data_IF_917834488630
#
_entry.id   IF_917834488630
#
_cell.length_a   1.000
_cell.length_b   1.000
_cell.length_c   1.000
_cell.angle_alpha   90.00
_cell.angle_beta   90.00
_cell.angle_gamma   90.00
#
_symmetry.space_group_name_H-M   'P 1'
#
loop_
_entity.id
_entity.type
_entity.pdbx_description
1 polymer ?
#
# COMPACT_ATOMS: atom_id res chain seq x y z
N UNK A 1 -13.38 -5.46 18.68
CA UNK A 1 -14.41 -5.06 17.31
C UNK A 1 -14.15 -3.49 17.52
N UNK A 2 -13.45 -2.68 16.86
CA UNK A 2 -13.34 -1.33 16.40
C UNK A 2 -13.96 -0.58 15.71
N UNK A 3 -14.76 0.18 16.41
CA UNK A 3 -15.72 1.17 15.95
C UNK A 3 -15.21 2.14 15.01
N UNK A 4 -14.64 2.88 14.11
CA UNK A 4 -14.58 3.77 13.44
C UNK A 4 -15.41 4.95 13.01
N UNK A 5 -15.16 6.15 13.83
CA UNK A 5 -16.53 7.11 13.59
C UNK A 5 -16.06 7.96 12.22
N UNK A 6 -16.81 7.40 11.22
CA UNK A 6 -16.87 8.07 9.83
C UNK A 6 -17.31 9.22 9.96
N UNK A 7 -16.53 10.33 9.02
CA UNK A 7 -17.34 11.70 8.91
C UNK A 7 -17.98 11.87 7.56
N UNK A 8 -19.65 12.09 7.30
CA UNK A 8 -19.92 12.43 6.02
C UNK A 8 -19.09 12.59 5.06
N UNK A 9 -18.47 13.64 5.31
CA UNK A 9 -17.27 14.34 3.94
C UNK A 9 -16.24 12.84 3.52
N UNK A 10 -16.51 11.87 4.53
CA UNK A 10 -15.20 10.94 4.24
C UNK A 10 -16.14 9.89 3.55
N UNK A 11 -17.17 9.41 3.87
CA UNK A 11 -17.99 8.79 2.77
C UNK A 11 -17.89 9.03 1.38
N UNK A 12 -18.26 10.29 1.25
CA UNK A 12 -18.27 11.46 0.06
C UNK A 12 -17.01 10.95 -0.47
N UNK A 13 -15.99 10.72 -0.15
CA UNK A 13 -14.44 10.37 -1.11
C UNK A 13 -14.96 9.34 -1.48
N UNK A 14 -15.31 8.47 -0.21
CA UNK A 14 -15.43 6.80 -0.42
C UNK A 14 -15.97 6.46 -1.75
N UNK A 15 -16.93 6.81 -1.83
CA UNK A 15 -18.28 6.67 -2.97
C UNK A 15 -17.40 7.62 -4.02
N UNK A 16 -17.05 8.36 -4.28
CA UNK A 16 -15.95 9.01 -5.59
C UNK A 16 -15.13 8.04 -6.04
N UNK A 17 -14.19 7.31 -4.97
CA UNK A 17 -13.40 6.08 -5.47
C UNK A 17 -14.17 4.92 -6.16
N UNK A 18 -15.49 4.58 -5.76
CA UNK A 18 -16.25 3.21 -6.12
C UNK A 18 -16.50 3.86 -7.81
N UNK A 19 -17.20 5.17 -7.55
CA UNK A 19 -17.08 5.30 -8.95
C UNK A 19 -16.25 5.99 -9.62
N UNK A 20 -15.20 6.11 -9.60
CA UNK A 20 -14.13 6.08 -10.50
C UNK A 20 -13.75 4.70 -11.03
N UNK A 21 -13.49 3.48 -9.86
CA UNK A 21 -13.59 1.73 -10.14
C UNK A 21 -14.59 1.82 -11.14
N UNK A 22 -15.86 1.70 -11.13
CA UNK A 22 -16.97 1.45 -11.75
C UNK A 22 -17.07 2.08 -13.11
N UNK A 23 -16.40 3.32 -13.44
CA UNK A 23 -16.17 3.82 -14.40
C UNK A 23 -15.07 2.75 -15.30
N UNK A 24 -13.91 2.62 -14.63
CA UNK A 24 -12.80 2.08 -15.48
C UNK A 24 -13.19 0.36 -15.56
N UNK A 25 -13.87 0.03 -14.86
CA UNK A 25 -14.50 -1.88 -15.20
C UNK A 25 -15.52 -2.00 -16.43
N UNK A 26 -16.44 -0.69 -16.08
CA UNK A 26 -17.72 -0.45 -17.43
C UNK A 26 -16.98 0.00 -18.65
N UNK A 27 -15.67 0.46 -18.88
CA UNK A 27 -15.20 0.96 -19.94
C UNK A 27 -15.34 2.81 -20.16
N UNK A 28 -16.25 3.13 -19.78
CA UNK A 28 -17.05 4.41 -19.34
C UNK A 28 -15.52 5.35 -19.85
N UNK A 29 -14.59 4.81 -18.85
CA UNK A 29 -13.47 5.62 -18.78
C UNK A 29 -11.95 4.71 -18.49
N UNK A 30 -11.24 4.91 -19.33
CA UNK A 30 -10.29 4.21 -19.41
C UNK A 30 -9.14 4.42 -18.78
N UNK A 31 -8.75 5.93 -18.80
CA UNK A 31 -7.90 6.65 -17.35
C UNK A 31 -8.02 7.55 -16.74
N UNK A 32 -7.72 7.41 -15.62
CA UNK A 32 -6.99 8.67 -14.97
C UNK A 32 -6.02 9.02 -14.29
N UNK A 33 -5.95 9.90 -13.85
CA UNK A 33 -4.70 10.73 -13.53
C UNK A 33 -4.73 10.36 -12.07
N UNK A 34 -3.44 9.86 -11.85
CA UNK A 34 -2.84 9.35 -10.21
C UNK A 34 -3.76 10.14 -9.09
N UNK A 35 -3.80 11.29 -9.10
CA UNK A 35 -3.90 12.87 -8.42
C UNK A 35 -5.66 12.43 -7.35
N UNK A 36 -6.59 11.22 -9.04
CA UNK A 36 -7.89 10.57 -8.28
C UNK A 36 -7.26 10.58 -6.86
N UNK A 37 -6.05 9.85 -6.37
CA UNK A 37 -6.09 8.63 -4.54
C UNK A 37 -5.60 9.85 -4.14
N UNK A 38 -5.53 10.97 -4.42
CA UNK A 38 -5.06 12.39 -3.50
C UNK A 38 -6.30 12.07 -1.92
N UNK A 39 -7.30 11.85 -1.86
CA UNK A 39 -8.21 11.45 -1.26
C UNK A 39 -7.77 10.71 -0.26
N UNK A 40 -6.70 9.50 -0.03
CA UNK A 40 -6.01 8.86 0.65
C UNK A 40 -5.92 9.26 2.18
N UNK A 41 -5.10 10.59 1.38
CA UNK A 41 -3.75 11.74 2.57
C UNK A 41 -5.28 11.63 3.58
N UNK A 42 -6.57 12.33 3.19
CA UNK A 42 -7.40 12.70 4.26
C UNK A 42 -8.06 11.58 4.79
N UNK A 43 -8.18 10.17 4.49
CA UNK A 43 -9.06 9.46 4.89
C UNK A 43 -8.39 8.60 5.90
N UNK A 44 -6.62 8.62 5.38
CA UNK A 44 -5.55 8.10 6.62
C UNK A 44 -5.24 9.18 7.99
N UNK A 45 -6.28 9.85 7.94
CA UNK A 45 -5.84 11.13 9.12
C UNK A 45 -6.04 10.69 10.84
N UNK A 46 -7.35 9.90 10.57
CA UNK A 46 -7.05 9.11 12.19
C UNK A 46 -6.25 7.60 12.05
N UNK A 47 -5.14 7.54 13.19
CA UNK A 47 -3.99 6.93 13.39
C UNK A 47 -4.49 5.49 13.07
N UNK A 48 -5.55 5.22 13.91
CA UNK A 48 -5.75 3.68 14.40
C UNK A 48 -6.47 3.05 13.19
N UNK A 49 -7.32 3.79 12.43
CA UNK A 49 -7.71 3.47 10.81
C UNK A 49 -6.97 3.53 10.08
N UNK A 50 -5.42 4.02 9.57
CA UNK A 50 -4.51 4.52 9.13
C UNK A 50 -3.82 3.17 9.23
N UNK A 51 -3.26 2.98 10.37
CA UNK A 51 -2.90 1.25 10.96
C UNK A 51 -3.38 0.47 10.46
N UNK A 52 -4.65 0.08 10.13
CA UNK A 52 -5.65 -0.96 10.04
C UNK A 52 -5.39 -1.23 8.40
N UNK A 53 -5.60 0.24 7.64
CA UNK A 53 -5.40 0.22 5.88
C UNK A 53 -4.01 -0.02 5.45
N UNK A 54 -2.99 0.33 6.37
CA UNK A 54 -1.39 -0.10 5.91
C UNK A 54 -1.18 -1.83 6.50
N UNK A 55 -1.88 -2.31 7.19
CA UNK A 55 -1.57 -3.85 7.44
C UNK A 55 -2.60 -4.66 6.43
N UNK A 56 -3.63 -4.09 6.02
CA UNK A 56 -4.33 -4.22 4.58
C UNK A 56 -3.93 -4.70 3.36
N UNK A 57 -3.28 -3.27 3.03
CA UNK A 57 -3.00 -3.50 1.97
C UNK A 57 -1.49 -4.15 2.04
N UNK A 58 -0.71 -4.16 2.77
CA UNK A 58 0.39 -5.26 3.61
C UNK A 58 0.20 -6.23 2.93
N UNK A 59 -1.07 -6.93 3.53
CA UNK A 59 -1.46 -8.44 2.96
C UNK A 59 -1.66 -8.66 1.63
N UNK A 60 -2.06 -7.39 1.17
CA UNK A 60 -2.35 -7.93 -0.18
C UNK A 60 -1.29 -7.57 -1.12
N UNK A 61 -0.01 -7.19 -0.59
CA UNK A 61 1.11 -7.32 -0.96
C UNK A 61 2.02 -8.19 -0.76
N UNK A 62 1.55 -8.64 -0.04
CA UNK A 62 2.20 -10.10 0.67
C UNK A 62 1.50 -11.15 -0.61
N UNK A 63 0.49 -11.09 -0.43
CA UNK A 63 -0.10 -12.27 -1.09
C UNK A 63 0.42 -12.56 -2.35
N UNK A 64 0.34 -10.85 -3.17
CA UNK A 64 0.95 -10.86 -4.70
C UNK A 64 2.16 -11.10 -4.56
N UNK A 65 2.95 -11.14 -4.10
CA UNK A 65 4.64 -11.59 -3.63
C UNK A 65 4.84 -12.82 -3.12
N UNK A 66 3.78 -13.55 -2.59
CA UNK A 66 3.62 -14.94 -2.54
C UNK A 66 3.17 -15.55 -3.62
N UNK A 67 2.23 -15.58 -4.68
CA UNK A 67 2.09 -16.32 -5.86
C UNK A 67 3.17 -16.13 -6.68
N UNK A 68 3.99 -14.76 -7.15
CA UNK A 68 4.66 -14.63 -8.17
C UNK A 68 5.85 -15.68 -7.54
N UNK A 69 6.12 -16.12 -6.01
CA UNK A 69 7.53 -16.85 -6.13
C UNK A 69 6.87 -18.21 -5.87
N UNK A 70 5.49 -18.34 -5.77
CA UNK A 70 4.81 -19.92 -5.88
C UNK A 70 4.69 -20.43 -7.19
N UNK A 71 4.71 -19.66 -8.33
CA UNK A 71 4.95 -19.94 -10.01
C UNK A 71 6.05 -20.29 -10.61
N UNK A 72 6.89 -19.51 -9.95
CA UNK A 72 8.42 -20.12 -10.41
C UNK A 72 9.21 -21.30 -9.54
N UNK A 73 8.85 -22.40 -10.37
CA UNK A 73 9.69 -23.11 -9.69
C UNK A 73 10.82 -23.52 -9.45
N UNK A 74 11.83 -22.17 -9.29
CA UNK A 74 13.74 -22.35 -8.28
C UNK A 74 13.47 -20.84 -8.06
N UNK A 75 13.25 -20.65 -6.44
CA UNK A 75 13.59 -19.49 -5.60
C UNK A 75 15.02 -19.32 -5.98
N UNK A 76 15.69 -18.40 -6.63
CA UNK A 76 16.95 -17.33 -6.44
C UNK A 76 16.57 -16.89 -4.92
N UNK A 77 18.08 -17.00 -4.58
CA UNK A 77 18.60 -16.96 -2.75
C UNK A 77 18.02 -14.99 -2.73
N UNK A 78 18.01 -14.63 -3.83
CA UNK A 78 17.13 -13.05 -4.24
C UNK A 78 15.95 -13.21 -3.14
N UNK A 79 15.24 -13.93 -3.78
CA UNK A 79 13.59 -14.02 -3.78
C UNK A 79 13.41 -14.88 -2.67
N UNK A 80 14.03 -16.08 -2.06
CA UNK A 80 14.26 -16.45 -0.79
C UNK A 80 14.08 -15.51 -0.08
N UNK A 81 15.21 -14.58 0.06
CA UNK A 81 15.62 -13.23 1.29
C UNK A 81 14.12 -12.57 1.13
N UNK A 82 14.04 -11.90 0.14
CA UNK A 82 12.72 -11.28 0.11
C UNK A 82 11.62 -12.23 0.79
N UNK A 83 10.73 -13.07 0.45
CA UNK A 83 9.74 -14.16 0.90
C UNK A 83 10.10 -14.04 2.41
N UNK A 84 11.09 -14.50 3.24
CA UNK A 84 11.66 -14.38 4.35
C UNK A 84 11.72 -13.17 5.13
N UNK A 85 11.62 -12.05 4.60
CA UNK A 85 12.14 -10.65 5.49
C UNK A 85 10.16 -10.39 5.11
N UNK A 86 9.52 -10.57 4.10
CA UNK A 86 8.04 -10.17 4.01
C UNK A 86 7.31 -11.14 5.19
N UNK A 87 7.54 -12.28 5.22
CA UNK A 87 7.20 -12.81 6.59
C UNK A 87 7.29 -12.40 7.95
N UNK A 88 8.82 -12.04 8.34
CA UNK A 88 8.95 -11.89 9.31
C UNK A 88 8.25 -10.12 9.84
N UNK A 89 8.62 -9.21 8.53
CA UNK A 89 7.70 -8.00 8.87
C UNK A 89 6.10 -8.19 9.15
N UNK A 90 5.22 -9.47 8.36
CA UNK A 90 3.95 -9.68 8.88
C UNK A 90 3.96 -10.67 10.27
N UNK A 91 4.78 -11.10 10.63
CA UNK A 91 4.61 -11.21 11.85
C UNK A 91 5.27 -10.04 13.54
N UNK A 92 5.20 -8.99 12.62
CA UNK A 92 5.92 -7.81 13.43
C UNK A 92 4.58 -7.11 13.49
N UNK A 93 3.48 -7.21 12.49
CA UNK A 93 2.28 -6.11 12.21
C UNK A 93 1.52 -7.29 12.96
N UNK A 94 1.43 -8.53 12.82
CA UNK A 94 0.70 -9.11 14.32
C UNK A 94 0.91 -8.68 15.60
N UNK A 95 2.03 -9.08 15.98
CA UNK A 95 2.43 -8.61 17.34
C UNK A 95 1.94 -6.90 18.00
N UNK A 96 2.15 -5.90 16.93
CA UNK A 96 1.74 -4.75 16.99
C UNK A 96 -0.14 -4.90 17.04
N UNK A 97 -0.26 -5.43 16.89
CA UNK A 97 -1.86 -5.47 16.97
C UNK A 97 -2.41 -6.81 17.95
N UNK A 98 -1.82 -7.22 18.49
CA UNK A 98 -1.55 -7.68 19.87
C UNK A 98 -1.24 -6.95 20.79
N UNK A 99 -0.99 -5.76 20.70
CA UNK A 99 -0.63 -4.38 21.38
C UNK A 99 0.69 -4.61 22.09
N UNK A 100 1.71 -5.36 21.18
CA UNK A 100 3.33 -5.36 21.57
C UNK A 100 4.10 -4.40 21.14
N UNK A 101 5.36 -3.72 21.87
CA UNK A 101 5.87 -2.80 21.56
C UNK A 101 6.72 -3.30 20.36
N UNK A 102 6.29 -2.70 18.94
CA UNK A 102 7.46 -3.28 17.99
C UNK A 102 8.66 -2.40 17.24
N UNK A 103 8.28 -1.29 17.82
CA UNK A 103 8.95 -0.33 17.09
C UNK A 103 10.39 -0.57 17.10
N UNK A 104 11.54 -1.32 17.77
CA UNK A 104 12.53 -1.60 17.19
C UNK A 104 12.46 -2.57 16.30
N UNK A 105 11.52 -3.16 16.13
CA UNK A 105 11.55 -4.47 14.91
C UNK A 105 10.84 -3.71 13.31
N UNK A 106 10.13 -2.53 13.45
CA UNK A 106 10.04 -1.67 12.72
C UNK A 106 11.32 -0.94 12.14
N UNK A 107 12.19 -0.40 13.35
CA UNK A 107 13.17 0.13 12.43
C UNK A 107 14.42 -0.93 12.09
N UNK A 108 14.49 -2.44 12.70
CA UNK A 108 15.48 -2.55 11.93
C UNK A 108 15.08 -3.34 10.53
N UNK A 109 13.88 -3.25 10.34
CA UNK A 109 12.93 -3.88 8.84
C UNK A 109 12.82 -3.28 7.98
N UNK A 110 12.90 -1.45 8.28
CA UNK A 110 13.32 -0.28 8.13
C UNK A 110 14.42 -0.34 6.85
N UNK A 111 15.52 -0.76 7.79
CA UNK A 111 16.63 -0.60 7.91
C UNK A 111 17.02 -1.78 6.78
N UNK A 112 16.65 -2.59 7.04
CA UNK A 112 17.06 -4.39 6.45
C UNK A 112 16.41 -3.79 4.40
N UNK A 113 15.30 -3.35 4.60
CA UNK A 113 14.89 -2.39 3.06
C UNK A 113 15.49 -1.38 2.29
N UNK A 114 16.09 -0.54 3.66
CA UNK A 114 17.06 0.39 2.63
C UNK A 114 18.35 -0.37 2.20
N UNK A 115 18.72 -0.40 3.13
CA UNK A 115 20.10 -1.54 2.44
C UNK A 115 20.10 -2.21 1.16
N UNK A 116 19.01 -3.05 1.13
CA UNK A 116 18.52 -3.87 0.05
C UNK A 116 18.57 -3.01 -1.34
N UNK A 117 17.69 -1.98 -1.16
CA UNK A 117 17.50 -0.93 -2.12
C UNK A 117 18.15 0.11 -1.99
N UNK A 118 19.53 0.00 -1.55
CA UNK A 118 20.54 0.89 -0.96
C UNK A 118 21.34 1.34 -2.46
N UNK A 119 20.95 0.94 -4.04
CA UNK A 119 21.62 1.14 -5.35
C UNK A 119 21.32 2.72 -5.72
N UNK A 120 22.31 3.42 -5.81
CA UNK A 120 22.01 4.98 -6.05
C UNK A 120 22.80 4.89 -7.72
N UNK A 121 22.41 5.94 -8.04
CA UNK A 121 22.75 5.73 -9.79
C UNK A 121 22.68 7.89 -9.39
N UNK A 122 24.53 8.30 -10.01
CA UNK A 122 24.32 9.93 -10.65
C UNK A 122 24.18 9.82 -12.10
N UNK A 123 23.06 10.62 -11.99
CA UNK A 123 22.36 11.70 -13.23
C UNK A 123 22.87 12.60 -13.84
N UNK A 124 22.94 13.48 -14.68
CA UNK A 124 23.35 14.83 -15.12
C UNK A 124 23.32 15.95 -14.03
N UNK A 125 22.47 15.80 -13.34
CA UNK A 125 22.13 16.49 -12.46
C UNK A 125 21.80 16.43 -11.03
N UNK A 126 21.04 15.23 -10.80
CA UNK A 126 21.12 14.32 -9.26
C UNK A 126 21.78 13.23 -9.12
N UNK A 127 21.57 12.36 -7.55
CA UNK A 127 21.89 11.12 -8.09
C UNK A 127 20.39 11.27 -7.63
N UNK A 128 19.97 9.65 -8.32
CA UNK A 128 18.67 9.01 -8.13
C UNK A 128 18.86 7.61 -7.18
N UNK A 129 17.54 7.19 -6.55
CA UNK A 129 17.84 6.06 -6.05
C UNK A 129 17.44 4.90 -6.98
N UNK A 130 17.97 4.00 -6.87
CA UNK A 130 17.39 2.10 -7.93
C UNK A 130 16.78 1.78 -7.20
N UNK A 131 15.02 1.61 -7.34
CA UNK A 131 14.55 0.89 -6.94
C UNK A 131 14.12 -0.50 -7.37
N UNK A 132 14.74 -1.56 -6.73
CA UNK A 132 15.09 -2.84 -7.21
C UNK A 132 13.83 -3.68 -7.15
N UNK A 133 12.80 -3.49 -6.90
CA UNK A 133 11.44 -3.90 -6.28
C UNK A 133 10.69 -2.84 -6.03
N UNK A 134 9.47 -2.85 -6.34
CA UNK A 134 8.42 -1.71 -6.43
C UNK A 134 7.24 -2.26 -5.04
N UNK A 135 7.28 -4.06 -5.01
CA UNK A 135 6.91 -4.65 -4.02
C UNK A 135 7.20 -4.13 -2.31
N UNK A 136 8.89 -4.39 -2.45
CA UNK A 136 9.83 -3.59 -1.27
C UNK A 136 9.44 -2.11 -0.78
N UNK A 137 9.68 -1.48 -2.19
CA UNK A 137 9.01 0.41 -1.78
C UNK A 137 7.62 0.28 -1.10
N UNK A 138 6.81 -0.41 -1.36
CA UNK A 138 5.56 0.13 -1.16
C UNK A 138 5.64 -0.49 0.60
N UNK A 139 6.52 -1.88 0.88
CA UNK A 139 6.10 -2.33 2.44
C UNK A 139 7.05 -0.89 2.76
N UNK A 140 8.18 -0.48 2.14
CA UNK A 140 8.89 0.72 2.65
C UNK A 140 8.28 1.69 3.56
N UNK A 141 7.10 2.08 2.37
CA UNK A 141 6.13 3.05 2.75
C UNK A 141 5.25 2.57 3.76
N UNK A 142 4.67 1.23 4.19
CA UNK A 142 4.09 1.20 4.90
C UNK A 142 5.04 1.81 6.22
N UNK A 143 6.52 0.74 6.39
CA UNK A 143 6.80 0.90 7.67
C UNK A 143 6.91 2.39 7.98
N UNK A 144 7.74 3.07 7.28
CA UNK A 144 7.58 4.76 7.41
C UNK A 144 6.47 5.01 7.93
N UNK A 145 4.82 4.82 7.27
CA UNK A 145 4.18 5.47 7.85
C UNK A 145 3.33 4.83 9.21
N UNK A 146 4.04 3.95 9.52
CA UNK A 146 3.64 3.31 10.89
C UNK A 146 4.62 3.54 11.87
N UNK A 147 5.63 4.43 11.46
CA UNK A 147 7.06 4.99 12.13
C UNK A 147 6.53 6.66 12.41
N UNK A 148 5.90 6.83 11.77
CA UNK A 148 5.55 8.51 11.45
C UNK A 148 4.66 8.76 12.19
N UNK A 149 4.30 10.29 12.39
CA UNK A 149 2.81 10.63 13.09
C UNK A 149 2.42 11.75 11.82
N UNK A 150 1.26 12.12 11.84
CA UNK A 150 0.25 13.23 11.63
C UNK A 150 0.09 13.72 9.72
N UNK A 151 0.70 14.55 9.41
CA UNK A 151 0.49 14.49 7.77
C UNK A 151 1.77 13.86 7.19
N UNK A 152 2.87 13.43 7.72
CA UNK A 152 3.89 12.65 7.00
C UNK A 152 3.74 11.19 6.99
N UNK A 153 2.77 10.75 8.33
CA UNK A 153 2.32 9.24 7.83
C UNK A 153 0.82 9.15 6.64
N UNK A 154 0.05 10.21 6.92
CA UNK A 154 -1.13 10.67 5.44
C UNK A 154 -0.36 10.74 4.33
N UNK A 155 1.25 11.34 4.10
CA UNK A 155 1.51 10.99 2.86
C UNK A 155 2.23 9.55 2.52
N UNK A 156 2.89 9.24 3.19
CA UNK A 156 3.24 7.93 3.55
C UNK A 156 2.53 6.90 3.02
N UNK A 157 1.26 6.85 3.76
CA UNK A 157 0.02 5.87 3.21
C UNK A 157 -0.49 6.21 2.02
N UNK A 158 -0.26 7.10 1.31
CA UNK A 158 -1.09 7.92 0.14
C UNK A 158 -0.06 7.29 -1.03
N UNK A 159 1.15 7.54 -0.90
CA UNK A 159 2.68 6.89 -1.54
C UNK A 159 2.31 5.73 -1.36
N UNK A 160 2.12 4.76 -0.58
CA UNK A 160 1.95 3.13 -0.61
C UNK A 160 0.70 2.77 -1.54
N UNK A 161 -0.41 3.47 -1.37
CA UNK A 161 -1.31 3.28 -1.94
C UNK A 161 -1.28 3.35 -3.85
N UNK A 162 -0.15 4.81 -4.04
CA UNK A 162 -0.38 4.99 -5.07
C UNK A 162 0.78 3.86 -5.65
N UNK A 163 1.79 3.50 -5.26
CA UNK A 163 2.54 2.66 -5.66
C UNK A 163 2.20 1.23 -5.76
N UNK A 164 1.15 1.16 -4.98
CA UNK A 164 0.47 -0.16 -5.49
C UNK A 164 -0.62 -0.38 -6.36
N UNK A 165 -1.67 1.05 -6.66
CA UNK A 165 -2.11 1.14 -7.67
C UNK A 165 -2.19 1.49 -9.16
N UNK A 166 -1.13 2.19 -9.43
CA UNK A 166 -0.61 2.87 -10.51
C UNK A 166 0.00 1.96 -11.79
N UNK A 167 -0.14 1.39 -12.53
CA UNK A 167 0.27 1.05 -13.56
C UNK A 167 0.25 1.99 -14.85
N UNK A 168 1.13 0.98 -15.73
CA UNK A 168 1.94 1.99 -17.00
C UNK A 168 1.54 1.26 -18.45
N UNK A 169 0.92 1.41 -19.21
CA UNK A 169 0.70 0.85 -20.60
C UNK A 169 0.96 2.01 -21.64
N UNK A 170 1.81 1.50 -22.33
CA UNK A 170 2.55 2.36 -23.59
C UNK A 170 1.27 2.76 -24.38
N UNK A 171 -0.01 2.58 -24.53
CA UNK A 171 -0.77 2.88 -25.31
C UNK A 171 -1.74 3.86 -24.67
N UNK A 172 -1.77 4.04 -23.30
CA UNK A 172 -2.71 4.89 -22.61
C UNK A 172 -1.71 5.98 -21.45
N UNK A 173 -0.13 5.69 -21.11
CA UNK A 173 0.55 6.43 -20.01
C UNK A 173 0.50 5.59 -18.93
N UNK A 174 0.95 6.67 -18.02
CA UNK A 174 0.99 5.97 -16.34
C UNK A 174 -0.23 6.21 -15.52
N UNK A 175 -0.74 5.83 -14.90
CA UNK A 175 -1.91 6.69 -13.91
C UNK A 175 -3.10 5.30 -13.48
N UNK A 176 -4.64 5.60 -12.87
CA UNK A 176 -5.12 4.38 -12.90
C UNK A 176 -5.82 4.08 -14.27
N UNK A 177 -5.28 2.92 -14.96
CA UNK A 177 -5.70 2.26 -16.32
C UNK A 177 -6.37 1.07 -16.10
N UNK A 178 -6.93 0.54 -16.80
CA UNK A 178 -7.58 -1.29 -17.07
C UNK A 178 -7.19 -2.07 -15.99
N UNK A 179 -5.65 -1.80 -15.92
CA UNK A 179 -4.72 -2.68 -15.51
C UNK A 179 -4.36 -2.32 -13.99
N UNK A 180 -4.78 -1.42 -13.56
CA UNK A 180 -4.99 -1.21 -12.16
C UNK A 180 -6.10 -1.87 -11.30
N UNK A 181 -7.28 -2.17 -12.21
CA UNK A 181 -8.60 -2.44 -11.50
C UNK A 181 -8.40 -3.82 -10.42
N UNK A 182 -7.70 -4.64 -10.76
CA UNK A 182 -7.45 -5.48 -9.31
C UNK A 182 -7.08 -4.52 -7.92
N UNK A 183 -6.06 -4.13 -8.32
CA UNK A 183 -5.55 -3.16 -7.10
C UNK A 183 -6.24 -2.15 -6.90
N UNK A 184 -6.86 -1.63 -7.38
CA UNK A 184 -8.18 -0.47 -7.41
C UNK A 184 -9.02 -1.33 -6.32
N UNK A 185 -9.54 -2.12 -6.72
CA UNK A 185 -10.81 -2.90 -5.83
C UNK A 185 -10.22 -3.49 -4.57
N UNK A 186 -8.83 -3.83 -4.57
CA UNK A 186 -8.38 -4.06 -2.82
C UNK A 186 -8.59 -2.65 -1.97
N UNK A 187 -8.28 -1.24 -2.98
CA UNK A 187 -8.13 -0.51 -1.95
C UNK A 187 -9.56 -0.09 -1.75
N UNK A 188 -10.79 0.06 -2.61
CA UNK A 188 -11.88 0.23 -2.47
C UNK A 188 -12.88 -0.63 -2.10
N UNK A 189 -12.37 -2.14 -2.24
CA UNK A 189 -13.05 -2.78 -1.04
C UNK A 189 -12.66 -2.34 0.75
N UNK A 190 -11.55 -2.14 1.20
CA UNK A 190 -11.07 -1.65 2.35
C UNK A 190 -12.09 -0.69 2.48
N UNK A 191 -11.96 0.48 2.29
CA UNK A 191 -12.91 1.41 2.39
C UNK A 191 -14.03 2.02 2.72
N UNK A 192 -15.00 0.74 1.48
CA UNK A 192 -16.32 0.57 1.45
C UNK A 192 -16.77 -0.25 2.83
N UNK A 193 -15.64 -1.48 3.25
CA UNK A 193 -15.66 -1.91 4.79
C UNK A 193 -16.00 -0.53 5.71
N UNK A 194 -15.08 0.28 6.06
CA UNK A 194 -15.23 0.97 6.90
C UNK A 194 -16.53 1.87 6.54
N UNK A 195 -17.15 2.48 5.50
CA UNK A 195 -17.88 3.21 5.30
C UNK A 195 -19.51 2.86 6.06
N UNK A 196 -19.65 1.23 5.15
CA UNK A 196 -20.75 0.43 5.97
C UNK A 196 -20.52 -0.51 6.68
N UNK A 197 -19.71 -0.98 7.40
CA UNK A 197 -19.34 -1.94 8.44
C UNK A 197 -18.75 -1.11 9.00
N UNK A 198 -19.65 -0.16 10.66
CA UNK A 198 -19.26 0.12 12.03
C UNK A 198 -18.23 -0.96 12.76
N UNK A 199 -17.43 -1.88 11.83
CA UNK A 199 -17.10 -2.46 12.41
C UNK A 199 -15.97 -3.45 11.48
N UNK A 200 -14.84 -3.56 11.83
CA UNK A 200 -13.70 -3.56 10.64
C UNK A 200 -13.33 -5.21 11.65
N UNK A 201 -13.78 -6.58 10.98
CA UNK A 201 -13.06 -7.39 10.97
C UNK A 201 -11.51 -7.81 10.67
N UNK A 202 -10.81 -8.32 10.54
CA UNK A 202 -9.60 -8.99 10.00
C UNK A 202 -9.67 -10.13 10.65
N UNK A 203 -10.00 -10.90 9.43
CA UNK A 203 -9.66 -12.78 9.40
C UNK A 203 -8.22 -13.16 9.63
#
# INVERSE_FOLDING_TARGET
MQIFEIKKADIAKIKKLEEALDKLKSGEERYYVITKLSSIKSLCKNETLRRHYCWYLFDCVKRQLETKVTEVHQQTPKEQFIFNLVHEIAQVMVDMQEGKDVSNALHKHRNQLAHYQSDYKKIKWTTVRLIKSTDLLIIEYFIDCLLSTDDSAQKLAYHATRSYVERYDPSVGTGLITKSIPMFEDVAVFWRQVAFNNSYRVQ
#
